data_IF_001961693132
#
_entry.id   IF_001961693132
#
_cell.length_a   1.000
_cell.length_b   1.000
_cell.length_c   1.000
_cell.angle_alpha   90.00
_cell.angle_beta   90.00
_cell.angle_gamma   90.00
#
_symmetry.space_group_name_H-M   'P 1'
#
loop_
_entity.id
_entity.type
_entity.pdbx_description
1 polymer ?
#
# COMPACT_ATOMS: atom_id res chain seq x y z
N UNK A 1 -25.71 -8.02 -23.52
CA UNK A 1 -24.82 -8.02 -21.95
C UNK A 1 -25.38 -6.94 -20.91
N UNK A 2 -26.33 -7.80 -19.87
CA UNK A 2 -26.74 -7.07 -19.11
C UNK A 2 -25.60 -6.71 -17.92
N UNK A 3 -26.27 -5.60 -17.21
CA UNK A 3 -25.35 -4.26 -16.69
C UNK A 3 -25.75 -4.78 -15.32
N UNK A 4 -25.15 -5.35 -14.72
CA UNK A 4 -25.72 -5.90 -13.27
C UNK A 4 -24.78 -5.19 -12.17
N UNK A 5 -23.54 -4.40 -12.34
CA UNK A 5 -22.54 -3.54 -11.52
C UNK A 5 -23.93 -2.59 -11.49
N UNK A 6 -24.14 -2.39 -9.71
CA UNK A 6 -24.68 -1.56 -9.10
C UNK A 6 -24.39 -0.28 -8.46
N UNK A 7 -24.74 0.57 -8.61
CA UNK A 7 -23.70 1.78 -8.00
C UNK A 7 -22.87 2.08 -7.07
N UNK A 8 -23.27 1.30 -5.91
CA UNK A 8 -22.46 1.29 -4.57
C UNK A 8 -21.44 0.47 -5.21
N UNK A 9 -21.46 -0.69 -6.15
CA UNK A 9 -20.53 -1.76 -6.16
C UNK A 9 -19.08 -1.04 -7.14
N UNK A 10 -19.81 -0.28 -8.30
CA UNK A 10 -18.99 0.64 -9.26
C UNK A 10 -18.27 1.57 -8.40
N UNK A 11 -19.25 2.67 -7.68
CA UNK A 11 -17.96 3.33 -6.54
C UNK A 11 -17.42 2.42 -5.96
N UNK A 12 -17.38 1.54 -5.70
CA UNK A 12 -16.53 0.84 -4.17
C UNK A 12 -15.71 0.30 -5.32
N UNK A 13 -15.39 0.05 -6.64
CA UNK A 13 -14.48 -0.76 -7.53
C UNK A 13 -13.72 0.77 -8.23
N UNK A 14 -14.32 2.15 -7.79
CA UNK A 14 -13.61 2.80 -8.58
C UNK A 14 -12.63 3.45 -7.18
N UNK A 15 -13.30 3.83 -6.08
CA UNK A 15 -12.33 4.23 -4.94
C UNK A 15 -11.20 3.38 -4.31
N UNK A 16 -11.41 1.70 -4.61
CA UNK A 16 -10.43 0.64 -5.09
C UNK A 16 -9.27 1.02 -5.56
N UNK A 17 -9.44 1.09 -7.20
CA UNK A 17 -9.08 1.25 -8.50
C UNK A 17 -8.18 3.04 -7.99
N UNK A 18 -8.65 3.76 -6.75
CA UNK A 18 -8.14 4.81 -7.22
C UNK A 18 -6.81 5.13 -6.01
N UNK A 19 -7.21 4.03 -5.04
CA UNK A 19 -6.01 3.94 -3.77
C UNK A 19 -4.95 3.13 -4.38
N UNK A 20 -4.28 4.21 -5.23
CA UNK A 20 -2.26 2.93 -5.80
C UNK A 20 -1.43 3.50 -4.13
N UNK A 21 -0.64 2.76 -4.78
CA UNK A 21 0.37 2.87 -3.30
C UNK A 21 1.24 4.57 -3.63
N UNK A 22 0.32 5.53 -4.15
CA UNK A 22 0.33 7.51 -3.77
C UNK A 22 0.11 7.33 -2.73
N UNK A 23 -0.50 6.41 -1.28
CA UNK A 23 -1.22 7.34 -0.44
C UNK A 23 0.17 6.83 0.45
N UNK A 24 0.91 6.05 0.44
CA UNK A 24 1.93 5.94 1.15
C UNK A 24 3.30 7.29 1.30
N UNK A 25 3.44 7.16 0.08
CA UNK A 25 4.38 8.49 -0.27
C UNK A 25 3.82 9.86 -0.76
N UNK A 26 2.58 9.92 -0.80
CA UNK A 26 2.06 11.80 -0.83
C UNK A 26 2.06 12.33 0.42
N UNK A 27 1.88 11.51 1.53
CA UNK A 27 1.74 12.30 2.73
C UNK A 27 2.82 12.97 3.07
N UNK A 28 3.67 12.31 3.35
CA UNK A 28 5.03 12.98 3.98
C UNK A 28 5.41 13.73 2.93
N UNK A 29 5.41 13.74 1.97
CA UNK A 29 5.79 15.20 0.79
C UNK A 29 5.04 16.11 1.30
N UNK A 30 3.32 15.87 1.21
CA UNK A 30 2.81 17.06 1.59
C UNK A 30 3.53 17.92 2.90
N UNK A 31 3.62 16.67 4.09
CA UNK A 31 3.58 17.40 4.95
C UNK A 31 5.00 18.27 5.09
N UNK A 32 5.43 17.47 4.65
CA UNK A 32 7.12 18.69 4.33
C UNK A 32 7.15 19.76 3.68
N UNK A 33 6.17 19.80 2.96
CA UNK A 33 6.06 20.91 2.10
C UNK A 33 5.60 22.14 2.24
N UNK A 34 4.16 21.44 3.17
CA UNK A 34 3.27 22.56 4.20
C UNK A 34 3.36 22.99 5.17
N UNK A 35 4.75 22.41 6.06
CA UNK A 35 5.35 23.24 6.78
C UNK A 35 4.57 22.80 8.23
N UNK A 36 3.45 22.62 7.56
CA UNK A 36 2.23 22.35 9.19
C UNK A 36 1.24 21.47 8.95
N UNK A 37 0.79 20.86 10.34
CA UNK A 37 -0.23 20.15 10.06
C UNK A 37 -1.36 20.45 9.93
N UNK A 38 -1.66 21.41 10.22
CA UNK A 38 -2.88 22.75 9.45
C UNK A 38 -2.93 22.75 8.06
N UNK A 39 -1.68 23.27 7.33
CA UNK A 39 -1.78 23.50 5.74
C UNK A 39 -1.87 22.09 5.38
N UNK A 40 -1.41 21.42 5.63
CA UNK A 40 -1.23 19.65 5.46
C UNK A 40 -2.87 19.19 4.93
N UNK A 41 -3.60 19.67 5.96
CA UNK A 41 -4.95 19.03 6.13
C UNK A 41 -5.45 19.78 5.01
N UNK A 42 -5.48 21.19 5.16
CA UNK A 42 -5.87 22.21 4.48
C UNK A 42 -5.54 21.70 2.88
N UNK A 43 -4.27 21.87 2.34
CA UNK A 43 -4.15 21.05 1.25
C UNK A 43 -5.00 19.66 0.98
N UNK A 44 -4.75 18.64 1.42
CA UNK A 44 -5.75 17.55 1.40
C UNK A 44 -7.37 18.35 0.81
N UNK A 45 -7.71 18.66 2.19
CA UNK A 45 -9.23 19.14 1.60
C UNK A 45 -9.59 20.11 0.20
N UNK A 46 -8.49 20.94 -0.22
CA UNK A 46 -8.86 21.59 -1.46
C UNK A 46 -8.57 20.71 -2.37
N UNK A 47 -7.08 19.57 -1.88
CA UNK A 47 -7.84 18.66 -3.20
C UNK A 47 -8.68 18.10 -3.36
N UNK A 48 -9.64 17.40 -2.50
CA UNK A 48 -10.47 16.37 -2.56
C UNK A 48 -11.39 17.28 -3.03
N UNK A 49 -11.95 18.56 -2.62
CA UNK A 49 -13.22 19.23 -3.30
C UNK A 49 -12.47 19.61 -5.08
N UNK A 50 -11.41 19.77 -5.48
CA UNK A 50 -11.25 19.81 -6.92
C UNK A 50 -11.49 18.38 -7.53
N UNK A 51 -10.99 17.47 -7.04
CA UNK A 51 -11.08 16.29 -7.68
C UNK A 51 -12.47 15.87 -7.64
N UNK A 52 -13.26 16.13 -6.41
CA UNK A 52 -14.92 16.11 -6.91
C UNK A 52 -15.77 16.36 -7.76
N UNK A 53 -14.72 17.65 -7.72
CA UNK A 53 -15.78 18.72 -9.34
C UNK A 53 -15.09 18.33 -10.61
N UNK A 54 -13.74 17.73 -10.72
CA UNK A 54 -13.54 16.55 -11.70
C UNK A 54 -14.66 15.77 -11.15
N UNK A 55 -14.61 14.66 -10.94
CA UNK A 55 -15.63 13.32 -10.81
C UNK A 55 -16.92 13.65 -11.48
N UNK A 56 -16.94 14.82 -11.06
CA UNK A 56 -18.89 14.85 -11.47
C UNK A 56 -19.26 15.41 -12.74
N UNK A 57 -17.96 16.58 -13.21
CA UNK A 57 -18.01 16.46 -14.63
C UNK A 57 -17.63 15.50 -15.57
N UNK A 58 -16.87 15.16 -15.28
CA UNK A 58 -16.59 13.55 -15.78
C UNK A 58 -17.60 12.50 -16.04
N UNK A 59 -18.49 12.46 -14.68
CA UNK A 59 -19.45 11.49 -14.62
C UNK A 59 -20.44 12.24 -15.44
N UNK A 60 -20.99 13.33 -15.86
CA UNK A 60 -21.64 14.13 -16.95
C UNK A 60 -21.86 13.44 -18.11
N UNK A 61 -19.90 13.49 -18.47
CA UNK A 61 -19.63 13.32 -20.03
C UNK A 61 -19.64 11.69 -20.02
N UNK A 62 -19.49 10.68 -18.83
CA UNK A 62 -20.12 9.46 -19.00
C UNK A 62 -21.28 9.11 -19.05
N UNK A 63 -22.40 9.93 -18.52
CA UNK A 63 -23.48 9.32 -18.51
C UNK A 63 -24.33 9.71 -20.00
N UNK A 64 -24.07 10.99 -20.58
CA UNK A 64 -24.16 11.27 -21.57
C UNK A 64 -23.62 10.58 -23.08
N UNK A 65 -22.55 9.99 -23.01
CA UNK A 65 -21.80 9.30 -24.03
C UNK A 65 -21.24 7.87 -23.26
N UNK A 66 -22.49 7.03 -23.80
CA UNK A 66 -22.31 5.52 -22.88
C UNK A 66 -21.35 4.58 -23.90
N UNK A 67 -20.62 5.19 -25.05
CA UNK A 67 -19.83 4.36 -25.76
C UNK A 67 -18.63 3.92 -24.94
N UNK A 68 -17.76 2.79 -25.97
CA UNK A 68 -16.50 2.46 -25.84
C UNK A 68 -15.42 3.38 -25.91
N UNK A 69 -14.77 4.12 -24.87
CA UNK A 69 -13.51 4.61 -25.05
C UNK A 69 -13.20 5.99 -24.55
N UNK A 70 -13.87 5.97 -23.37
CA UNK A 70 -13.77 7.28 -22.67
C UNK A 70 -13.13 8.20 -22.62
N UNK A 71 -11.90 8.92 -21.58
CA UNK A 71 -11.80 9.91 -21.77
C UNK A 71 -10.99 10.34 -23.34
N UNK A 72 -10.71 9.21 -24.11
CA UNK A 72 -10.23 9.27 -25.72
C UNK A 72 -11.36 10.03 -26.65
N UNK A 73 -12.32 9.33 -26.79
CA UNK A 73 -13.54 9.66 -26.92
C UNK A 73 -14.53 10.82 -26.93
N UNK A 74 -13.87 11.31 -25.28
CA UNK A 74 -14.34 12.71 -24.90
C UNK A 74 -13.54 13.98 -25.87
N UNK A 75 -12.56 13.76 -25.83
CA UNK A 75 -11.53 14.77 -26.34
C UNK A 75 -11.77 14.50 -28.04
N UNK A 76 -11.90 13.15 -28.73
CA UNK A 76 -12.23 13.24 -30.02
C UNK A 76 -13.57 13.83 -30.67
N UNK A 77 -14.18 13.99 -29.51
CA UNK A 77 -15.66 14.37 -30.08
C UNK A 77 -15.75 15.84 -29.92
N UNK A 78 -14.82 16.50 -28.62
CA UNK A 78 -14.63 17.80 -28.63
C UNK A 78 -13.95 18.47 -29.45
N UNK A 79 -12.81 17.99 -29.58
CA UNK A 79 -11.72 18.72 -30.36
C UNK A 79 -11.17 17.99 -31.70
N UNK A 80 -11.91 16.90 -31.71
CA UNK A 80 -11.33 16.52 -33.33
C UNK A 80 -9.97 14.87 -33.26
N UNK A 81 -10.02 14.57 -34.17
CA UNK A 81 -8.65 13.28 -33.88
C UNK A 81 -7.40 14.16 -33.56
N UNK A 82 -6.84 14.81 -33.95
CA UNK A 82 -5.35 15.55 -33.47
C UNK A 82 -5.34 15.52 -31.87
N UNK A 83 -6.38 15.76 -31.23
CA UNK A 83 -6.56 15.90 -29.58
C UNK A 83 -6.23 14.78 -28.82
N UNK A 84 -7.86 13.99 -29.70
CA UNK A 84 -7.56 12.66 -29.00
C UNK A 84 -5.91 11.67 -29.57
N UNK A 85 -5.75 12.18 -30.56
CA UNK A 85 -4.26 11.27 -31.02
C UNK A 85 -3.11 12.10 -29.94
N UNK A 86 -3.34 13.15 -29.69
CA UNK A 86 -2.47 13.59 -28.45
C UNK A 86 -2.10 12.58 -26.96
N UNK A 87 -3.68 12.92 -26.77
CA UNK A 87 -4.08 12.01 -25.73
C UNK A 87 -3.47 10.38 -25.54
N UNK A 88 -3.86 9.69 -27.05
CA UNK A 88 -3.64 8.31 -26.95
C UNK A 88 -2.43 8.26 -26.72
N UNK A 89 -1.48 8.73 -27.64
CA UNK A 89 0.70 9.33 -27.43
C UNK A 89 0.84 9.14 -26.15
N UNK A 90 0.04 10.22 -25.37
CA UNK A 90 0.31 10.42 -24.05
C UNK A 90 0.25 9.33 -23.22
N UNK A 91 -0.83 8.58 -23.47
CA UNK A 91 -1.54 7.18 -22.84
C UNK A 91 -0.55 6.08 -22.75
N UNK A 92 -0.13 6.30 -24.21
CA UNK A 92 1.02 4.87 -24.84
C UNK A 92 2.32 5.15 -24.17
N UNK A 93 3.14 6.06 -24.31
CA UNK A 93 3.97 6.70 -23.77
C UNK A 93 4.49 6.83 -22.68
N UNK A 94 3.57 7.87 -22.04
CA UNK A 94 3.71 8.06 -20.85
C UNK A 94 2.82 7.79 -19.51
N UNK A 95 1.41 7.17 -19.78
CA UNK A 95 0.64 6.95 -18.26
C UNK A 95 0.77 5.13 -18.33
N UNK A 96 0.45 4.87 -19.29
CA UNK A 96 0.58 2.85 -19.35
C UNK A 96 2.32 2.32 -18.73
N UNK A 97 3.16 2.96 -19.13
CA UNK A 97 4.30 2.65 -18.93
C UNK A 97 4.96 3.21 -17.54
N UNK A 98 4.43 4.39 -17.00
CA UNK A 98 4.28 4.83 -15.48
C UNK A 98 3.69 4.21 -14.50
N UNK A 99 2.47 4.02 -14.84
CA UNK A 99 1.74 2.98 -13.95
C UNK A 99 2.37 1.45 -14.01
N UNK A 100 2.71 0.95 -15.26
CA UNK A 100 3.42 -0.87 -15.10
C UNK A 100 4.68 -0.35 -14.70
N UNK A 101 5.36 0.62 -14.19
CA UNK A 101 6.89 0.89 -14.04
C UNK A 101 6.89 0.91 -12.38
N UNK A 102 5.46 1.18 -11.64
CA UNK A 102 5.35 2.06 -10.61
C UNK A 102 5.09 0.36 -9.91
N UNK A 103 4.26 -0.52 -10.26
CA UNK A 103 3.68 -1.32 -9.77
C UNK A 103 5.34 -2.64 -10.13
N UNK A 104 6.21 -2.45 -11.05
CA UNK A 104 7.41 -3.50 -10.95
C UNK A 104 8.38 -2.78 -10.11
N UNK A 105 8.51 -1.70 -9.57
CA UNK A 105 8.71 -0.64 -8.55
C UNK A 105 8.94 -2.10 -7.13
N UNK A 106 7.37 -1.89 -6.96
CA UNK A 106 6.71 -1.97 -5.65
C UNK A 106 7.04 -4.09 -5.70
N UNK A 107 6.84 -4.43 -6.70
CA UNK A 107 7.33 -6.06 -7.00
C UNK A 107 9.05 -6.38 -6.29
N UNK A 108 9.76 -5.40 -6.90
CA UNK A 108 11.17 -5.30 -6.45
C UNK A 108 11.62 -4.72 -4.98
N UNK A 109 10.94 -3.78 -4.09
CA UNK A 109 11.08 -3.73 -3.44
C UNK A 109 10.73 -4.34 -2.21
N UNK A 110 8.98 -5.47 -2.36
CA UNK A 110 9.50 -6.77 -2.08
C UNK A 110 10.10 -8.07 -2.04
N UNK A 111 10.94 -7.83 -3.19
CA UNK A 111 12.38 -9.10 -3.30
C UNK A 111 13.20 -8.70 -2.98
N UNK A 112 13.35 -7.60 -2.72
CA UNK A 112 14.56 -6.78 -2.20
C UNK A 112 14.24 -6.87 -0.70
N UNK A 113 13.42 -6.52 0.12
CA UNK A 113 12.98 -7.07 1.79
C UNK A 113 13.27 -8.73 1.57
N UNK A 114 12.97 -9.61 0.74
CA UNK A 114 12.77 -10.68 1.17
C UNK A 114 14.87 -11.00 0.79
N UNK A 115 15.35 -10.68 -0.26
CA UNK A 115 16.83 -10.64 0.30
C UNK A 115 17.58 -9.93 1.26
N UNK A 116 16.96 -9.35 1.72
CA UNK A 116 17.56 -8.40 2.89
C UNK A 116 17.61 -9.41 4.06
N UNK A 117 16.32 -9.81 4.63
CA UNK A 117 16.02 -11.12 5.53
C UNK A 117 16.85 -12.31 4.97
N UNK A 118 17.01 -12.52 4.34
CA UNK A 118 17.92 -14.01 4.08
C UNK A 118 19.60 -13.31 3.73
N UNK A 119 20.04 -12.58 3.61
CA UNK A 119 21.39 -11.82 3.86
C UNK A 119 21.81 -11.97 5.10
N UNK A 120 20.71 -11.54 6.29
CA UNK A 120 20.81 -11.08 7.23
C UNK A 120 20.76 -12.63 8.13
N UNK A 121 20.81 -13.42 7.46
CA UNK A 121 20.92 -14.86 8.40
C UNK A 121 19.13 -15.06 9.14
N UNK A 122 18.44 -14.40 8.87
CA UNK A 122 16.97 -14.49 9.49
C UNK A 122 15.72 -15.27 8.48
N UNK A 123 16.25 -15.77 7.33
CA UNK A 123 15.60 -16.44 6.14
C UNK A 123 16.61 -17.25 5.74
N UNK A 124 15.91 -18.04 5.18
CA UNK A 124 16.50 -19.33 3.83
C UNK A 124 17.58 -18.55 3.02
N UNK A 125 18.99 -18.87 3.11
CA UNK A 125 20.34 -18.29 2.45
C UNK A 125 20.08 -18.46 1.19
N UNK A 126 19.13 -19.51 0.87
CA UNK A 126 19.12 -19.69 -1.10
C UNK A 126 18.41 -18.62 -1.93
N UNK A 127 17.68 -17.73 -0.68
CA UNK A 127 17.09 -16.50 -1.31
C UNK A 127 17.90 -15.44 -1.23
N UNK A 128 18.88 -15.34 -0.55
CA UNK A 128 19.95 -14.29 -0.57
C UNK A 128 21.04 -14.44 -1.90
N UNK A 129 20.92 -15.62 -2.59
CA UNK A 129 21.80 -15.78 -3.44
C UNK A 129 21.76 -14.90 -4.88
N UNK A 130 22.09 -13.96 -5.27
CA UNK A 130 22.29 -13.35 -6.56
C UNK A 130 22.56 -14.19 -7.91
N UNK A 131 21.73 -14.14 -8.68
CA UNK A 131 22.02 -14.67 -10.46
C UNK A 131 23.26 -14.04 -10.71
N UNK A 132 23.69 -15.23 -11.38
CA UNK A 132 25.24 -15.11 -12.07
C UNK A 132 24.84 -14.70 -13.31
N UNK A 133 23.85 -14.55 -13.73
CA UNK A 133 23.07 -14.19 -15.24
C UNK A 133 22.57 -11.94 -14.67
N UNK A 134 22.34 -11.98 -14.49
CA UNK A 134 21.61 -10.86 -14.46
C UNK A 134 22.17 -9.94 -12.82
N UNK A 135 23.16 -10.70 -12.15
CA UNK A 135 23.31 -9.87 -10.83
C UNK A 135 22.32 -9.86 -9.55
N UNK A 136 21.11 -10.02 -10.16
CA UNK A 136 19.56 -9.30 -9.37
C UNK A 136 19.02 -10.74 -8.42
N UNK A 137 18.19 -10.62 -7.33
CA UNK A 137 17.77 -11.32 -6.91
C UNK A 137 16.88 -12.31 -7.49
N UNK A 138 17.36 -12.58 -8.61
CA UNK A 138 15.42 -13.46 -9.21
C UNK A 138 15.23 -14.30 -8.31
N UNK A 139 15.84 -15.25 -7.08
CA UNK A 139 15.04 -16.00 -6.70
C UNK A 139 14.07 -15.38 -5.28
N UNK A 140 14.50 -14.24 -5.17
CA UNK A 140 13.63 -13.43 -4.50
C UNK A 140 12.34 -13.07 -4.89
N UNK A 141 13.00 -12.57 -6.39
CA UNK A 141 11.45 -11.89 -7.13
C UNK A 141 10.59 -13.36 -7.86
N UNK A 142 11.02 -14.77 -8.00
CA UNK A 142 10.44 -15.58 -8.51
C UNK A 142 9.58 -16.42 -6.82
N UNK A 143 10.25 -16.19 -6.25
CA UNK A 143 9.56 -16.49 -4.34
C UNK A 143 8.49 -15.29 -4.46
N UNK A 144 8.72 -14.20 -3.87
CA UNK A 144 7.86 -13.06 -3.62
C UNK A 144 6.48 -13.27 -5.25
N UNK A 145 6.83 -13.14 -5.83
CA UNK A 145 5.90 -13.37 -7.28
C UNK A 145 4.59 -14.64 -6.79
N UNK A 146 5.37 -15.46 -6.57
CA UNK A 146 4.62 -17.06 -6.37
C UNK A 146 3.72 -16.72 -5.22
N UNK A 147 4.42 -16.43 -3.99
CA UNK A 147 3.47 -16.39 -3.19
C UNK A 147 2.32 -15.31 -3.39
N UNK A 148 2.83 -14.08 -4.05
CA UNK A 148 1.84 -13.01 -4.28
C UNK A 148 0.76 -13.31 -5.07
N UNK A 149 0.92 -14.31 -6.31
CA UNK A 149 0.21 -14.78 -6.87
C UNK A 149 -0.94 -15.99 -5.98
N UNK A 150 -0.70 -16.57 -5.50
CA UNK A 150 -1.15 -17.68 -4.30
C UNK A 150 -2.05 -16.71 -3.44
N UNK A 151 -1.82 -15.86 -2.88
CA UNK A 151 -2.53 -14.80 -2.52
C UNK A 151 -3.90 -14.65 -2.73
N UNK A 152 -3.20 -13.99 -4.22
CA UNK A 152 -4.18 -12.93 -4.96
C UNK A 152 -5.59 -14.59 -5.68
N UNK A 153 -4.71 -15.64 -5.86
CA UNK A 153 -5.79 -16.53 -6.57
C UNK A 153 -6.67 -17.22 -5.45
N UNK A 154 -6.38 -17.14 -3.98
CA UNK A 154 -7.02 -18.03 -3.31
C UNK A 154 -7.76 -17.08 -2.33
N UNK A 155 -7.78 -15.66 -2.04
CA UNK A 155 -8.26 -14.88 -0.98
C UNK A 155 -9.17 -13.37 -2.39
N UNK A 156 -9.90 -13.68 -1.79
CA UNK A 156 -10.54 -12.09 -1.86
C UNK A 156 -10.03 -10.69 -1.96
N UNK A 157 -10.40 -10.12 -2.15
CA UNK A 157 -9.66 -8.13 -1.77
C UNK A 157 -9.75 -8.01 -0.33
N UNK A 158 -10.80 -8.19 0.16
CA UNK A 158 -11.12 -7.57 1.12
C UNK A 158 -10.42 -8.68 2.17
N UNK A 159 -10.34 -9.97 1.94
CA UNK A 159 -9.69 -10.75 2.72
C UNK A 159 -8.01 -10.52 3.05
N UNK A 160 -7.71 -9.63 1.38
CA UNK A 160 -6.19 -9.69 1.51
C UNK A 160 -5.73 -8.35 2.50
N UNK A 161 -6.45 -7.10 2.26
CA UNK A 161 -6.79 -5.78 2.87
C UNK A 161 -6.60 -6.36 4.27
N UNK A 162 -7.73 -7.11 5.03
CA UNK A 162 -7.92 -7.40 6.50
C UNK A 162 -6.52 -8.25 6.97
N UNK A 163 -5.93 -8.99 6.03
CA UNK A 163 -4.85 -10.03 6.46
C UNK A 163 -3.39 -8.68 6.53
N UNK A 164 -3.52 -7.98 5.96
CA UNK A 164 -2.60 -6.96 5.48
C UNK A 164 -2.54 -5.91 7.35
N UNK A 165 -3.62 -5.49 7.62
CA UNK A 165 -4.16 -4.84 9.01
C UNK A 165 -3.82 -5.38 10.04
N UNK A 166 -4.65 -6.89 9.90
CA UNK A 166 -4.09 -7.55 11.14
C UNK A 166 -2.78 -8.14 11.42
N UNK A 167 -2.04 -8.76 10.41
CA UNK A 167 -0.76 -8.79 10.23
C UNK A 167 0.42 -7.86 10.45
N UNK A 168 -0.07 -6.51 9.96
CA UNK A 168 1.24 -5.42 10.44
C UNK A 168 1.03 -4.81 10.84
N UNK A 169 -0.67 -4.34 11.79
CA UNK A 169 -0.77 -3.61 12.83
C UNK A 169 -0.14 -3.74 14.60
N UNK A 170 -0.03 -5.23 14.59
CA UNK A 170 0.65 -5.44 16.28
C UNK A 170 1.66 -4.82 15.83
N UNK A 171 2.64 -4.90 14.78
CA UNK A 171 3.86 -4.94 14.71
C UNK A 171 4.21 -3.24 14.61
N UNK A 172 3.96 -2.29 13.93
CA UNK A 172 3.29 -0.99 14.34
C UNK A 172 3.00 -0.84 15.91
N UNK A 173 1.80 -0.89 16.51
CA UNK A 173 1.87 -0.64 18.33
C UNK A 173 3.27 -1.17 18.90
N UNK A 174 3.80 -2.18 18.85
CA UNK A 174 5.33 -2.57 19.24
C UNK A 174 6.49 -1.89 18.43
N UNK A 175 6.13 -0.39 16.94
CA UNK A 175 6.99 0.29 16.58
C UNK A 175 6.98 1.57 17.38
N UNK A 176 5.74 1.80 18.06
CA UNK A 176 5.42 3.10 18.27
C UNK A 176 5.93 2.85 20.08
N UNK A 177 5.72 1.32 21.01
CA UNK A 177 6.29 1.59 21.87
C UNK A 177 7.45 1.77 22.24
N UNK A 178 8.10 1.18 21.17
CA UNK A 178 9.75 0.73 21.14
C UNK A 178 10.06 2.76 21.16
N UNK A 179 9.41 3.57 20.72
CA UNK A 179 9.75 5.57 20.65
C UNK A 179 9.60 5.39 22.30
N UNK A 180 8.78 4.81 23.27
CA UNK A 180 9.15 5.19 25.05
C UNK A 180 10.21 4.14 25.07
N UNK A 181 10.28 2.76 25.00
CA UNK A 181 11.46 2.08 25.47
C UNK A 181 12.86 2.90 24.79
N UNK A 182 13.20 3.65 23.90
CA UNK A 182 14.41 3.85 23.35
C UNK A 182 14.36 5.33 24.30
N UNK A 183 13.54 5.93 24.25
CA UNK A 183 13.92 7.15 24.88
C UNK A 183 14.12 6.83 26.47
N UNK A 184 14.13 6.24 26.80
CA UNK A 184 14.27 5.36 28.72
C UNK A 184 15.84 4.92 28.07
N UNK A 185 16.23 3.53 27.25
CA UNK A 185 17.14 3.47 27.09
C UNK A 185 18.47 3.65 26.56
N UNK A 186 18.00 5.09 25.85
CA UNK A 186 19.10 5.56 25.27
C UNK A 186 19.04 6.91 24.97
N UNK A 187 18.80 7.34 26.12
CA UNK A 187 18.45 8.73 26.15
C UNK A 187 19.27 10.28 25.17
N UNK A 188 20.98 9.42 25.56
CA UNK A 188 21.49 10.19 23.84
C UNK A 188 21.23 10.07 22.58
N UNK A 189 20.80 8.91 22.13
CA UNK A 189 20.17 9.01 20.83
C UNK A 189 20.35 10.29 20.24
N UNK A 190 21.06 10.41 19.15
CA UNK A 190 20.58 11.54 18.41
C UNK A 190 18.92 11.98 17.42
N UNK A 191 18.69 12.69 18.16
CA UNK A 191 16.98 12.68 17.49
C UNK A 191 17.02 14.16 16.11
N UNK A 192 17.35 13.91 15.19
CA UNK A 192 17.12 15.07 13.80
C UNK A 192 16.05 15.89 14.11
N UNK A 193 14.60 14.96 14.36
CA UNK A 193 13.07 15.44 14.37
C UNK A 193 12.76 14.45 15.98
N UNK A 194 12.06 15.17 16.71
CA UNK A 194 11.44 14.52 17.76
C UNK A 194 9.65 14.93 17.49
N UNK A 195 8.88 13.98 18.20
CA UNK A 195 7.35 14.01 18.12
C UNK A 195 7.09 15.06 18.85
N UNK A 196 6.66 16.20 18.07
CA UNK A 196 5.57 17.59 18.83
C UNK A 196 4.68 16.65 20.27
N UNK A 197 4.44 17.61 20.85
CA UNK A 197 3.57 16.85 22.36
C UNK A 197 3.59 15.99 22.81
N UNK A 198 4.88 14.97 22.71
CA UNK A 198 5.14 14.27 23.60
C UNK A 198 4.79 14.10 24.76
N UNK A 199 4.00 13.05 25.37
CA UNK A 199 3.61 11.69 24.73
C UNK A 199 2.51 11.44 23.98
N UNK A 200 2.02 12.58 24.18
CA UNK A 200 0.78 12.49 23.23
C UNK A 200 0.02 12.12 21.42
N UNK A 201 0.84 12.23 20.70
CA UNK A 201 0.77 11.46 19.90
C UNK A 201 0.73 10.06 19.84
N UNK A 202 1.42 9.49 20.18
CA UNK A 202 2.05 8.39 20.53
C UNK A 202 1.09 7.73 20.94
N UNK A 203 0.55 8.45 22.74
CA UNK A 203 -0.79 7.40 23.24
C UNK A 203 -2.20 7.69 22.14
N UNK A 204 -2.29 8.84 21.47
CA UNK A 204 -3.42 8.58 20.85
C UNK A 204 -3.37 7.20 19.86
N UNK A 205 -2.41 7.07 19.39
CA UNK A 205 -2.45 6.04 18.28
C UNK A 205 -2.53 4.99 18.74
N UNK A 206 -1.24 4.65 19.90
CA UNK A 206 -1.86 3.16 20.97
C UNK A 206 -3.51 3.22 20.86
N UNK A 207 -3.88 4.25 21.75
CA UNK A 207 -5.51 4.18 21.97
C UNK A 207 -6.40 3.60 20.79
N UNK A 208 -5.91 4.57 19.89
CA UNK A 208 -6.84 3.98 18.33
C UNK A 208 -6.21 2.70 17.77
N UNK A 209 -5.01 2.62 17.83
CA UNK A 209 -4.45 1.16 17.88
C UNK A 209 -5.17 -0.12 18.31
N UNK A 210 -5.74 0.08 19.80
CA UNK A 210 -6.21 -0.70 20.90
C UNK A 210 -7.30 -1.02 20.23
N UNK A 211 -8.44 0.19 19.65
CA UNK A 211 -9.66 0.03 19.05
C UNK A 211 -9.85 -0.84 18.18
N UNK A 212 -8.81 -0.74 17.02
CA UNK A 212 -8.93 -0.92 15.94
C UNK A 212 -8.85 -2.95 16.46
N UNK A 213 -7.48 -3.47 16.68
CA UNK A 213 -7.55 -4.22 17.29
C UNK A 213 -8.40 -5.19 18.27
N UNK A 214 -9.02 -4.51 19.00
CA UNK A 214 -10.63 -4.61 19.94
C UNK A 214 -11.31 -5.16 19.17
N UNK A 215 -11.89 -4.30 18.17
CA UNK A 215 -12.56 -4.47 17.01
C UNK A 215 -12.43 -5.59 15.70
N UNK A 216 -10.86 -5.87 15.39
CA UNK A 216 -10.57 -6.64 14.82
C UNK A 216 -10.64 -8.46 15.57
N UNK A 217 -10.48 -8.28 16.94
CA UNK A 217 -10.80 -9.47 18.03
C UNK A 217 -12.26 -9.65 18.04
N UNK A 218 -12.92 -8.60 18.09
CA UNK A 218 -14.03 -9.19 17.86
C UNK A 218 -14.97 -9.47 16.64
N UNK A 219 -14.80 -8.94 15.92
CA UNK A 219 -15.15 -9.98 14.73
C UNK A 219 -14.12 -10.85 14.11
N UNK A 220 -13.47 -11.68 14.84
CA UNK A 220 -12.64 -12.57 14.05
C UNK A 220 -12.97 -13.86 13.61
N UNK A 221 -13.47 -13.37 12.05
CA UNK A 221 -13.76 -14.53 10.64
C UNK A 221 -12.66 -15.58 10.76
N UNK A 222 -13.26 -16.48 10.33
CA UNK A 222 -11.99 -17.86 10.80
C UNK A 222 -10.34 -17.39 9.32
N UNK A 223 -10.75 -16.29 8.93
CA UNK A 223 -9.53 -16.25 8.13
C UNK A 223 -8.36 -14.75 8.68
N UNK A 224 -9.25 -14.26 9.29
CA UNK A 224 -8.40 -13.33 10.81
C UNK A 224 -7.63 -14.25 11.90
N UNK A 225 -8.23 -15.58 12.04
CA UNK A 225 -7.60 -16.43 12.81
C UNK A 225 -6.44 -16.98 12.54
N UNK A 226 -6.59 -17.21 10.94
CA UNK A 226 -5.60 -18.13 10.10
C UNK A 226 -4.10 -17.00 10.18
N UNK A 227 -4.70 -15.41 9.93
CA UNK A 227 -3.57 -14.60 9.89
C UNK A 227 -2.90 -14.61 11.24
N UNK A 228 -3.64 -13.92 12.53
CA UNK A 228 -3.01 -14.09 13.57
C UNK A 228 -2.49 -15.57 13.98
N UNK A 229 -2.54 -16.93 13.76
CA UNK A 229 -2.24 -18.04 13.36
C UNK A 229 -0.50 -18.17 12.62
N UNK A 230 -0.57 -17.31 11.43
CA UNK A 230 0.62 -16.98 10.48
C UNK A 230 1.58 -16.30 11.48
N UNK A 231 1.13 -15.41 12.03
CA UNK A 231 2.31 -14.42 12.62
C UNK A 231 2.93 -14.83 13.72
N UNK A 232 2.05 -15.87 14.67
CA UNK A 232 2.35 -16.19 15.64
C UNK A 232 3.30 -17.25 15.53
N UNK A 233 2.57 -17.93 14.39
CA UNK A 233 3.45 -19.38 14.26
C UNK A 233 4.95 -18.58 13.79
N UNK A 234 5.64 -17.40 13.54
CA UNK A 234 6.73 -17.20 13.43
C UNK A 234 7.58 -17.50 14.67
N UNK A 235 7.11 -16.99 15.91
CA UNK A 235 8.05 -17.30 16.75
C UNK A 235 8.83 -18.81 17.34
N UNK A 236 7.67 -19.89 17.09
CA UNK A 236 7.98 -21.13 17.31
C UNK A 236 9.73 -21.10 15.64
N UNK A 237 8.94 -20.53 14.72
CA UNK A 237 9.72 -21.29 13.89
C UNK A 237 11.07 -20.28 13.73
N UNK A 238 11.31 -18.99 13.78
CA UNK A 238 12.10 -18.11 14.47
C UNK A 238 13.25 -18.96 16.04
N UNK A 239 12.75 -19.75 16.69
CA UNK A 239 13.01 -20.49 17.31
C UNK A 239 13.92 -21.75 17.46
N UNK A 240 13.28 -22.15 16.32
CA UNK A 240 13.86 -23.87 15.29
C UNK A 240 15.01 -23.13 14.52
N UNK A 241 14.45 -22.41 13.93
CA UNK A 241 15.48 -21.57 13.18
C UNK A 241 17.54 -21.27 13.66
N UNK A 242 17.10 -20.47 14.88
CA UNK A 242 18.30 -20.42 15.74
C UNK A 242 18.88 -21.32 16.31
N UNK A 243 17.87 -22.12 16.33
CA UNK A 243 18.78 -23.37 17.06
C UNK A 243 19.11 -24.47 16.11
N UNK A 244 18.54 -24.12 14.57
CA UNK A 244 19.52 -25.22 13.41
C UNK A 244 20.68 -24.31 13.04
N UNK A 245 21.14 -23.14 13.20
CA UNK A 245 22.50 -22.37 12.87
C UNK A 245 23.13 -22.28 13.83
N UNK A 246 23.07 -22.25 15.53
CA UNK A 246 24.28 -22.38 16.73
C UNK A 246 24.82 -23.86 16.58
#
# INVERSE_FOLDING_TARGET
MRRDIGALLGVALIVNATIGTGIFKTPAKVARLAGSTGASLAVWVAGSVIALCGALTLAELAASLPRMGGIYEYLRRAWGDRVAFVFGWAKLTLLIPSAVGSFAKLGAEAATSLLGLATDGLFVRWLGALSPRTAGPSRAVVVAALLGAGYVLARSFEQLTEAFVVGYFPFYVLAVLAVFRLRAKEPGLARPFSVPLYPLPPLVFLAGAGVLLWGASRDVDHNAAIAFAVVLAGVPVGWIWRRLRG
#
